data_IF_116997472453
#
_entry.id   IF_116997472453
#
_cell.length_a   1.000
_cell.length_b   1.000
_cell.length_c   1.000
_cell.angle_alpha   90.00
_cell.angle_beta   90.00
_cell.angle_gamma   90.00
#
_symmetry.space_group_name_H-M   'P 1'
#
loop_
_entity.id
_entity.type
_entity.pdbx_description
1 polymer ?
#
# COMPACT_ATOMS: atom_id res chain seq x y z
N UNK A 1 38.32 52.03 -34.84
CA UNK A 1 38.37 50.31 -34.89
C UNK A 1 38.12 49.79 -33.17
N UNK A 2 36.82 49.67 -33.25
CA UNK A 2 36.16 48.64 -31.92
C UNK A 2 37.51 47.38 -31.55
N UNK A 3 37.87 47.31 -30.85
CA UNK A 3 37.94 46.13 -29.72
C UNK A 3 37.57 45.56 -28.55
N UNK A 4 36.48 45.11 -28.72
CA UNK A 4 35.55 44.73 -27.95
C UNK A 4 36.18 43.37 -26.96
N UNK A 5 36.84 43.34 -25.87
CA UNK A 5 37.33 42.47 -24.98
C UNK A 5 36.04 42.25 -23.79
N UNK A 6 34.94 41.54 -24.08
CA UNK A 6 33.80 40.87 -23.58
C UNK A 6 34.43 39.86 -22.32
N UNK A 7 34.26 40.27 -21.36
CA UNK A 7 34.68 39.59 -19.66
C UNK A 7 33.09 38.60 -20.01
N UNK A 8 33.45 37.53 -20.09
CA UNK A 8 31.65 36.27 -20.02
C UNK A 8 32.55 36.27 -18.11
N UNK A 9 31.94 36.84 -17.44
CA UNK A 9 31.20 36.46 -15.96
C UNK A 9 30.33 35.10 -16.36
N UNK A 10 31.34 33.71 -15.95
CA UNK A 10 30.56 32.88 -15.82
C UNK A 10 29.68 32.80 -14.60
N UNK A 11 28.36 32.76 -15.18
CA UNK A 11 27.36 32.65 -13.22
C UNK A 11 27.27 31.40 -13.58
N UNK A 12 27.73 30.58 -12.30
CA UNK A 12 27.38 29.42 -11.37
C UNK A 12 25.87 29.18 -11.26
N UNK A 13 25.55 29.31 -12.09
CA UNK A 13 23.69 28.97 -12.61
C UNK A 13 23.93 27.81 -11.69
N UNK A 14 24.09 27.70 -9.77
CA UNK A 14 23.53 26.44 -9.70
C UNK A 14 22.00 26.59 -9.65
N UNK A 15 21.67 25.35 -10.59
CA UNK A 15 20.13 25.15 -10.62
C UNK A 15 20.28 24.09 -9.17
N UNK A 16 20.15 24.88 -8.06
CA UNK A 16 19.43 24.06 -7.02
C UNK A 16 18.46 23.51 -7.63
N UNK A 17 17.97 21.95 -7.67
CA UNK A 17 16.99 21.14 -7.31
C UNK A 17 16.95 21.25 -6.50
N UNK A 18 15.36 22.78 -6.45
CA UNK A 18 14.65 22.98 -5.08
C UNK A 18 14.02 21.79 -4.45
N UNK A 19 14.88 20.77 -3.97
CA UNK A 19 14.28 19.91 -3.22
C UNK A 19 12.56 20.37 -2.85
N UNK A 20 11.43 19.21 -3.68
CA UNK A 20 10.08 20.07 -3.21
C UNK A 20 9.99 19.49 -1.99
N UNK A 21 9.87 21.18 -1.23
CA UNK A 21 9.68 20.81 0.04
C UNK A 21 7.97 20.43 -0.19
N UNK A 22 7.68 19.41 0.03
CA UNK A 22 6.51 18.69 0.53
C UNK A 22 5.77 19.31 1.90
N UNK A 23 5.71 20.40 2.20
CA UNK A 23 5.46 20.68 3.77
C UNK A 23 4.05 19.89 4.03
N UNK A 24 3.59 20.50 5.24
CA UNK A 24 2.70 19.62 5.86
C UNK A 24 1.61 20.59 5.45
N UNK A 25 0.51 19.55 4.99
CA UNK A 25 -0.73 20.03 4.11
C UNK A 25 -1.71 19.50 5.46
N UNK A 26 -2.57 20.09 6.81
CA UNK A 26 -3.75 19.62 6.72
C UNK A 26 -4.58 19.28 6.40
N UNK A 27 -5.05 19.72 5.15
CA UNK A 27 -6.24 19.07 4.45
C UNK A 27 -5.79 17.73 3.56
N UNK A 28 -4.60 17.01 3.85
CA UNK A 28 -4.14 16.20 2.97
C UNK A 28 -4.43 15.17 4.44
N UNK A 29 -3.97 13.95 4.38
CA UNK A 29 -4.01 12.40 4.96
C UNK A 29 -2.59 12.12 5.00
N UNK A 30 -1.20 13.03 4.60
CA UNK A 30 -0.54 12.68 5.01
C UNK A 30 0.64 13.30 6.22
N UNK A 31 1.47 12.55 6.74
CA UNK A 31 2.17 13.06 7.74
C UNK A 31 3.26 14.10 7.25
N UNK A 32 3.57 15.27 8.28
CA UNK A 32 5.12 15.34 8.18
C UNK A 32 6.15 14.16 7.88
N UNK A 33 6.87 14.89 7.16
CA UNK A 33 8.43 13.68 6.45
C UNK A 33 9.38 14.02 7.30
N UNK A 34 9.59 15.11 8.41
CA UNK A 34 10.47 15.38 9.08
C UNK A 34 10.65 14.26 10.70
N UNK A 35 9.49 13.44 10.73
CA UNK A 35 9.60 12.69 11.95
C UNK A 35 10.61 11.38 11.86
N UNK A 36 11.32 12.24 12.72
CA UNK A 36 12.88 11.05 12.71
C UNK A 36 12.40 9.87 13.50
N UNK A 37 12.93 8.96 13.02
CA UNK A 37 12.78 7.29 13.18
C UNK A 37 11.11 7.17 12.51
N UNK A 38 10.31 7.86 12.08
CA UNK A 38 9.16 7.68 11.68
C UNK A 38 9.70 6.88 9.94
N UNK A 39 9.40 5.22 10.17
CA UNK A 39 9.53 4.95 8.07
C UNK A 39 8.54 5.82 7.40
N UNK A 40 9.21 5.51 6.16
CA UNK A 40 8.63 6.00 4.77
C UNK A 40 7.01 5.23 4.80
N UNK A 41 7.30 4.20 5.16
CA UNK A 41 5.72 3.29 4.98
C UNK A 41 4.80 4.21 5.96
N UNK A 42 4.87 4.32 7.21
CA UNK A 42 4.20 5.20 8.05
C UNK A 42 3.52 6.54 7.85
N UNK A 43 4.00 6.66 6.42
CA UNK A 43 3.74 8.49 6.07
C UNK A 43 2.26 8.87 6.23
N UNK A 44 1.06 7.72 6.10
CA UNK A 44 -0.45 8.29 6.33
C UNK A 44 -0.57 8.70 7.54
N UNK A 45 -2.15 9.33 7.50
CA UNK A 45 -2.50 9.46 9.08
C UNK A 45 -3.49 8.36 8.93
N UNK A 46 -3.10 7.62 10.15
CA UNK A 46 -4.17 6.42 10.76
C UNK A 46 -3.93 5.39 11.60
N UNK A 47 -3.94 3.96 11.86
CA UNK A 47 -3.79 3.36 12.46
C UNK A 47 -3.37 1.63 11.67
N UNK A 48 -2.26 1.06 12.41
CA UNK A 48 -1.32 0.27 11.89
C UNK A 48 -1.42 -0.47 12.94
N UNK A 49 -1.85 -2.02 12.34
CA UNK A 49 -1.98 -3.29 13.37
C UNK A 49 -1.07 -4.55 12.72
N UNK A 50 -0.22 -4.75 13.87
CA UNK A 50 0.94 -6.33 12.91
C UNK A 50 0.70 -7.28 13.52
N UNK A 51 0.46 -8.21 12.62
CA UNK A 51 0.15 -9.65 12.67
C UNK A 51 0.90 -10.76 12.31
N UNK A 52 0.74 -11.66 12.56
CA UNK A 52 1.26 -12.83 11.51
C UNK A 52 0.02 -13.61 10.63
N UNK A 53 -0.20 -13.28 9.51
CA UNK A 53 -1.27 -13.54 8.63
C UNK A 53 -1.02 -14.77 8.64
N UNK A 54 -2.71 -15.38 8.18
CA UNK A 54 -2.17 -17.20 7.66
C UNK A 54 -3.06 -16.91 6.80
N UNK A 55 -2.21 -17.53 5.57
CA UNK A 55 -3.20 -17.69 4.18
C UNK A 55 -3.17 -19.35 3.82
N UNK A 56 -4.74 -19.63 3.93
CA UNK A 56 -5.41 -20.92 3.22
C UNK A 56 -5.51 -21.18 1.35
N UNK A 57 -4.92 -21.80 1.13
CA UNK A 57 -5.26 -22.12 -1.18
C UNK A 57 -5.53 -23.39 -1.04
N UNK A 58 -6.20 -23.75 -1.23
CA UNK A 58 -7.12 -25.23 -1.87
C UNK A 58 -7.07 -25.03 -3.23
N UNK A 59 -6.69 -25.92 -3.56
CA UNK A 59 -6.66 -26.10 -5.30
C UNK A 59 -8.36 -27.18 -5.57
N UNK A 60 -9.01 -26.58 -6.50
CA UNK A 60 -10.00 -27.18 -6.86
C UNK A 60 -9.86 -28.25 -8.09
N UNK A 61 -9.60 -27.56 -9.40
CA UNK A 61 -9.44 -27.58 -10.44
C UNK A 61 -8.07 -27.72 -11.15
N UNK A 62 -7.65 -28.43 -12.00
CA UNK A 62 -6.68 -27.94 -12.95
C UNK A 62 -7.03 -27.52 -14.27
N UNK A 63 -7.22 -26.05 -15.03
CA UNK A 63 -7.43 -26.01 -16.25
C UNK A 63 -7.62 -26.82 -17.39
N UNK A 64 -7.93 -26.79 -18.49
CA UNK A 64 -8.04 -27.56 -19.64
C UNK A 64 -7.89 -29.06 -19.11
N UNK A 65 -8.17 -29.69 -18.06
CA UNK A 65 -8.19 -31.10 -17.51
C UNK A 65 -9.64 -31.40 -16.94
N UNK A 66 -9.79 -32.32 -17.23
CA UNK A 66 -11.81 -33.07 -17.06
C UNK A 66 -11.58 -32.66 -15.52
N UNK A 67 -12.93 -31.88 -15.61
CA UNK A 67 -13.63 -31.90 -14.13
C UNK A 67 -13.28 -33.31 -13.09
N UNK A 68 -12.55 -33.01 -12.11
CA UNK A 68 -12.57 -33.64 -10.91
C UNK A 68 -10.66 -34.43 -11.32
N UNK A 69 -9.91 -34.69 -12.29
CA UNK A 69 -8.35 -35.14 -12.27
C UNK A 69 -7.23 -34.56 -11.93
N UNK A 70 -7.83 -33.70 -10.95
CA UNK A 70 -6.70 -33.17 -10.04
C UNK A 70 -5.81 -34.27 -9.36
N UNK A 71 -4.73 -33.91 -9.60
CA UNK A 71 -3.75 -34.99 -9.20
C UNK A 71 -3.51 -35.31 -7.71
N UNK A 72 -3.44 -36.21 -7.12
CA UNK A 72 -3.22 -37.05 -5.82
C UNK A 72 -2.55 -35.87 -4.44
N UNK A 73 -1.63 -35.13 -4.93
CA UNK A 73 -0.39 -34.15 -3.98
C UNK A 73 -1.53 -32.78 -3.65
N UNK A 74 -2.08 -32.98 -4.68
CA UNK A 74 -3.25 -31.37 -4.09
C UNK A 74 -4.46 -31.65 -3.95
N UNK A 75 -5.04 -32.67 -4.74
CA UNK A 75 -6.01 -33.29 -4.27
C UNK A 75 -6.78 -33.29 -2.91
N UNK A 76 -7.89 -32.78 -2.07
CA UNK A 76 -8.54 -32.42 -1.03
C UNK A 76 -7.20 -32.03 0.14
N UNK A 77 -6.35 -30.99 -0.60
CA UNK A 77 -5.25 -30.66 0.34
C UNK A 77 -5.27 -29.12 0.60
N UNK A 78 -5.47 -28.62 1.79
CA UNK A 78 -4.74 -27.14 1.62
C UNK A 78 -3.47 -26.74 2.20
N UNK A 79 -3.02 -25.84 1.12
CA UNK A 79 -1.57 -25.44 1.79
C UNK A 79 -1.95 -23.91 2.99
N UNK A 80 -1.10 -23.89 4.07
CA UNK A 80 -1.22 -23.01 4.65
C UNK A 80 0.32 -22.41 4.87
N UNK A 81 -0.18 -21.17 4.69
CA UNK A 81 0.78 -19.93 4.68
C UNK A 81 1.06 -18.87 5.48
N UNK A 82 2.34 -18.31 6.04
CA UNK A 82 2.63 -17.73 7.13
C UNK A 82 3.57 -16.27 6.31
N UNK A 83 3.13 -15.03 6.53
CA UNK A 83 2.94 -14.00 5.82
C UNK A 83 3.37 -13.15 7.48
N UNK A 84 4.48 -12.21 7.77
CA UNK A 84 4.36 -10.89 8.98
C UNK A 84 3.43 -10.13 8.20
N UNK A 85 2.81 -9.46 8.91
CA UNK A 85 1.41 -8.59 8.18
C UNK A 85 1.52 -7.53 9.12
N UNK A 86 1.13 -6.26 8.29
CA UNK A 86 0.94 -4.65 8.76
C UNK A 86 -0.52 -4.88 7.95
N UNK A 87 -2.06 -4.45 8.85
CA UNK A 87 -3.10 -3.83 8.29
C UNK A 87 -3.43 -1.93 8.39
N UNK A 88 -2.93 -1.41 7.57
CA UNK A 88 -3.27 0.18 7.55
C UNK A 88 -4.50 0.32 7.82
N UNK A 89 -4.98 1.56 8.64
CA UNK A 89 -6.65 1.69 8.22
C UNK A 89 -6.48 2.86 8.62
N UNK A 90 -6.39 3.62 7.33
CA UNK A 90 -5.91 5.27 7.06
C UNK A 90 -7.47 6.17 6.67
N UNK A 91 -6.82 7.59 7.40
CA UNK A 91 -7.63 8.46 6.96
C UNK A 91 -8.27 8.81 5.40
N UNK A 92 -9.12 8.97 5.01
CA UNK A 92 -9.23 9.69 3.86
C UNK A 92 -8.34 10.71 3.32
N UNK A 93 -7.87 10.88 2.13
CA UNK A 93 -7.12 11.80 1.67
C UNK A 93 -8.13 13.02 0.52
N UNK A 94 -7.51 13.65 -0.19
CA UNK A 94 -8.42 14.52 -1.22
C UNK A 94 -8.02 14.05 -2.16
N UNK A 95 -7.04 12.81 -2.74
CA UNK A 95 -7.09 11.83 -3.50
C UNK A 95 -7.96 10.97 -3.70
N UNK A 96 -8.38 10.46 -2.45
CA UNK A 96 -9.47 9.58 -2.74
C UNK A 96 -10.40 9.74 -4.21
N UNK A 97 -10.79 9.13 -4.56
CA UNK A 97 -11.67 9.40 -5.33
C UNK A 97 -13.28 8.87 -5.44
N UNK A 98 -12.94 7.57 -4.45
CA UNK A 98 -14.26 6.89 -4.32
C UNK A 98 -14.99 7.11 -3.45
N UNK A 99 -15.73 6.87 -2.52
CA UNK A 99 -16.61 7.03 -1.54
C UNK A 99 -16.46 6.09 -0.23
N UNK A 100 -15.72 5.50 -0.45
CA UNK A 100 -15.26 4.76 0.55
C UNK A 100 -14.63 5.66 2.06
N UNK A 101 -15.46 5.48 3.59
CA UNK A 101 -14.87 6.86 4.78
C UNK A 101 -13.57 6.44 5.13
N UNK A 102 -12.87 5.09 4.24
CA UNK A 102 -11.82 5.22 5.29
C UNK A 102 -11.00 4.60 4.09
N UNK A 103 -9.34 4.04 4.24
CA UNK A 103 -8.85 3.10 3.07
C UNK A 103 -8.11 2.26 4.09
N UNK A 104 -8.34 0.76 3.66
CA UNK A 104 -7.39 -0.31 4.15
C UNK A 104 -6.33 -0.70 2.86
N UNK A 105 -5.47 -1.05 3.44
CA UNK A 105 -4.10 -2.06 3.17
C UNK A 105 -3.26 -3.09 3.93
N UNK A 106 -3.80 -4.19 3.34
CA UNK A 106 -2.97 -5.08 3.76
C UNK A 106 -1.39 -5.14 3.06
N UNK A 107 -0.70 -5.29 3.73
CA UNK A 107 0.63 -5.75 3.38
C UNK A 107 1.27 -6.95 4.23
N UNK A 108 1.33 -8.17 3.12
CA UNK A 108 2.01 -9.32 3.38
C UNK A 108 3.64 -9.76 3.29
N UNK A 109 4.10 -9.65 4.01
CA UNK A 109 5.81 -9.58 3.91
C UNK A 109 6.41 -11.68 4.28
N UNK A 110 6.94 -11.58 3.10
CA UNK A 110 7.59 -13.15 3.55
C UNK A 110 8.13 -13.25 5.15
N UNK A 111 8.30 -13.79 6.26
CA UNK A 111 8.89 -14.34 7.34
C UNK A 111 10.32 -14.44 6.75
N UNK A 112 10.90 -14.22 5.61
CA UNK A 112 12.09 -15.03 5.52
C UNK A 112 12.89 -14.32 3.90
N UNK A 113 13.91 -12.88 4.09
CA UNK A 113 14.18 -12.75 5.36
C UNK A 113 13.06 -11.94 5.99
N UNK A 114 13.42 -11.71 7.54
CA UNK A 114 12.23 -10.26 8.10
C UNK A 114 12.77 -9.05 7.92
N UNK A 115 11.67 -8.21 8.09
CA UNK A 115 11.71 -6.83 7.29
C UNK A 115 11.45 -5.96 8.68
N UNK A 116 12.00 -4.84 8.43
CA UNK A 116 12.01 -3.88 9.52
C UNK A 116 11.10 -2.74 9.07
N UNK A 117 9.95 -3.14 9.24
CA UNK A 117 8.90 -2.14 8.40
C UNK A 117 9.31 -0.55 8.72
N UNK A 118 9.46 -0.19 9.77
CA UNK A 118 10.48 1.10 9.50
C UNK A 118 11.47 1.46 9.07
N UNK A 119 12.01 0.54 8.18
CA UNK A 119 13.26 0.74 7.10
C UNK A 119 12.75 0.59 5.97
N UNK A 120 11.18 0.43 4.91
CA UNK A 120 10.53 0.16 4.45
C UNK A 120 10.52 2.08 3.22
N UNK A 121 10.49 1.62 2.32
CA UNK A 121 10.72 3.01 1.52
C UNK A 121 8.86 3.08 1.35
N UNK A 122 8.85 4.31 1.00
CA UNK A 122 7.39 4.59 1.03
C UNK A 122 6.42 3.56 -0.14
N UNK A 123 7.39 3.48 -1.31
CA UNK A 123 6.88 2.59 -2.68
C UNK A 123 7.03 0.94 -2.38
N UNK A 124 7.13 0.59 -1.38
CA UNK A 124 7.94 -0.50 -0.80
C UNK A 124 6.05 -1.56 -1.13
N UNK A 125 5.15 -1.19 -0.97
CA UNK A 125 4.40 -1.80 -1.65
C UNK A 125 3.81 -1.91 -2.82
N UNK A 126 4.47 -1.20 -3.90
CA UNK A 126 4.35 -0.93 -4.89
C UNK A 126 5.50 -1.77 -6.02
N UNK A 127 7.19 -1.06 -5.61
CA UNK A 127 7.94 -1.68 -5.93
C UNK A 127 8.03 -2.73 -5.58
N UNK A 128 8.23 -2.96 -3.76
CA UNK A 128 8.00 -4.64 -3.24
C UNK A 128 7.38 -5.88 -3.84
N UNK A 129 5.99 -5.46 -4.54
CA UNK A 129 5.35 -6.15 -5.32
C UNK A 129 6.09 -6.30 -6.46
N UNK A 130 6.96 -5.46 -7.10
CA UNK A 130 7.43 -5.64 -8.68
C UNK A 130 8.46 -6.51 -8.22
N UNK A 131 9.58 -6.44 -7.33
CA UNK A 131 10.66 -7.24 -6.87
C UNK A 131 10.42 -8.68 -6.20
N UNK A 132 8.63 -9.00 -5.77
CA UNK A 132 7.82 -10.52 -4.98
C UNK A 132 8.78 -10.10 -3.58
N UNK A 133 8.70 -8.87 -2.56
CA UNK A 133 8.86 -8.64 -1.91
C UNK A 133 7.78 -8.69 -0.78
N UNK A 134 6.96 -8.28 -1.39
CA UNK A 134 5.26 -8.17 -1.02
C UNK A 134 4.55 -8.41 -2.00
N UNK A 135 3.14 -8.96 -0.81
CA UNK A 135 1.98 -8.75 -1.94
C UNK A 135 0.84 -7.88 -0.99
N UNK A 136 0.90 -6.87 -1.90
CA UNK A 136 -0.33 -6.22 -1.18
C UNK A 136 -1.70 -6.34 -1.63
N UNK A 137 -2.59 -6.00 -0.80
CA UNK A 137 -4.01 -5.74 -0.77
C UNK A 137 -4.51 -4.94 0.07
N UNK A 138 -4.82 -3.91 -1.10
CA UNK A 138 -5.58 -2.70 -1.08
C UNK A 138 -6.78 -2.02 -1.80
N UNK A 139 -7.97 -1.04 -0.74
CA UNK A 139 -8.69 -0.60 -1.34
C UNK A 139 -8.92 0.56 -1.81
N UNK A 140 -7.66 0.95 -1.92
CA UNK A 140 -7.27 2.39 -3.17
C UNK A 140 -5.61 2.80 -3.34
N UNK A 141 -5.31 2.54 -4.71
CA UNK A 141 -4.12 2.44 -5.18
C UNK A 141 -3.01 3.40 -4.56
N UNK A 142 -2.04 3.23 -3.60
CA UNK A 142 -0.85 4.37 -2.90
C UNK A 142 -0.27 5.00 -3.80
N UNK A 143 -0.55 4.73 -4.71
CA UNK A 143 0.52 5.35 -6.27
C UNK A 143 -0.12 5.49 -7.38
N UNK A 144 -1.33 5.70 -7.41
CA UNK A 144 -2.01 5.51 -8.76
C UNK A 144 -0.85 6.50 -9.86
N UNK A 145 -0.83 5.89 -11.34
CA UNK A 145 -0.07 6.71 -11.88
C UNK A 145 1.58 6.97 -11.74
N UNK A 146 2.03 6.00 -10.85
CA UNK A 146 3.26 6.10 -10.06
C UNK A 146 3.67 7.19 -9.58
N UNK A 147 2.73 7.68 -9.08
CA UNK A 147 3.56 9.11 -8.02
C UNK A 147 3.24 8.54 -7.01
N UNK A 148 4.30 8.86 -6.05
CA UNK A 148 4.31 9.36 -4.50
C UNK A 148 3.72 10.53 -4.30
N UNK A 149 2.81 10.43 -3.08
CA UNK A 149 1.48 11.07 -3.02
C UNK A 149 0.67 11.52 -4.02
N UNK A 150 -0.39 10.75 -4.09
CA UNK A 150 -1.41 11.25 -5.34
C UNK A 150 -1.90 12.17 -5.70
N UNK A 151 -1.73 12.52 -6.65
CA UNK A 151 -2.95 13.09 -7.15
C UNK A 151 -4.67 13.40 -6.78
N UNK A 152 -5.11 14.85 -6.32
CA UNK A 152 -6.51 15.20 -6.22
C UNK A 152 -7.07 13.83 -6.93
N UNK A 153 -8.25 13.20 -6.69
CA UNK A 153 -9.10 12.65 -7.17
C UNK A 153 -8.51 11.47 -8.24
N UNK A 154 -7.01 10.66 -7.93
CA UNK A 154 -6.56 10.09 -8.90
C UNK A 154 -6.76 8.45 -8.38
N UNK A 155 -6.88 8.48 -7.07
CA UNK A 155 -7.06 6.73 -6.78
C UNK A 155 -8.26 6.45 -6.91
N UNK A 156 -9.60 5.67 -7.05
CA UNK A 156 -10.01 5.03 -7.55
C UNK A 156 -10.65 3.89 -6.47
N UNK A 157 -11.99 3.08 -5.51
CA UNK A 157 -12.15 2.23 -4.59
C UNK A 157 -12.29 1.14 -5.48
N UNK A 158 -11.51 -0.03 -5.14
CA UNK A 158 -11.54 -1.68 -5.54
C UNK A 158 -12.42 -2.21 -4.75
N UNK A 159 -12.68 -1.87 -3.82
CA UNK A 159 -13.72 -2.38 -2.58
C UNK A 159 -14.94 -1.34 -2.82
N UNK A 160 -16.17 -1.41 -3.18
CA UNK A 160 -17.19 -0.11 -2.45
C UNK A 160 -17.55 -0.77 -1.60
N UNK A 161 -16.95 -0.40 0.08
CA UNK A 161 -17.66 -0.48 0.98
C UNK A 161 -18.33 0.24 2.50
N UNK A 162 -19.24 0.10 3.04
CA UNK A 162 -19.80 0.76 4.17
C UNK A 162 -18.72 -0.08 5.20
N UNK A 163 -19.16 0.99 6.24
CA UNK A 163 -18.39 1.44 7.97
C UNK A 163 -19.39 1.54 8.72
N UNK A 164 -19.44 0.18 9.86
CA UNK A 164 -20.61 0.41 10.68
C UNK A 164 -19.88 0.32 11.84
N UNK A 165 -20.49 1.44 12.82
CA UNK A 165 -19.84 1.50 14.50
C UNK A 165 -20.79 0.34 15.27
N UNK A 166 -19.87 -0.22 15.78
CA UNK A 166 -20.60 -1.26 16.85
C UNK A 166 -21.12 -0.85 17.98
N UNK A 167 -21.89 -1.50 18.87
CA UNK A 167 -22.46 -1.30 20.45
C UNK A 167 -21.20 -0.98 21.47
N UNK A 168 -19.90 -1.32 21.20
CA UNK A 168 -18.80 -1.40 21.67
C UNK A 168 -17.69 -0.64 21.50
N UNK A 169 -18.40 0.44 20.53
CA UNK A 169 -17.69 1.62 19.76
C UNK A 169 -16.73 1.00 18.33
N UNK A 170 -15.94 -0.28 18.60
CA UNK A 170 -15.05 -1.22 17.13
C UNK A 170 -16.48 -0.61 16.03
N UNK A 171 -15.37 -0.60 14.80
CA UNK A 171 -16.07 -0.14 13.41
C UNK A 171 -15.98 -1.61 12.81
N UNK A 172 -17.00 -2.35 11.86
CA UNK A 172 -16.85 -3.07 11.05
C UNK A 172 -17.37 -2.77 9.76
N UNK A 173 -16.42 -3.77 8.98
CA UNK A 173 -16.45 -3.32 7.58
C UNK A 173 -16.57 -4.76 6.58
N UNK A 174 -17.88 -4.94 5.94
CA UNK A 174 -18.21 -6.22 5.20
C UNK A 174 -18.52 -5.94 3.67
N UNK A 175 -17.58 -6.64 2.81
CA UNK A 175 -17.95 -6.09 1.29
C UNK A 175 -17.79 -7.45 0.94
N UNK A 176 -17.93 -7.02 -0.93
CA UNK A 176 -17.66 -7.63 -2.05
C UNK A 176 -17.15 -6.59 -2.82
N UNK A 177 -16.21 -6.82 -3.51
CA UNK A 177 -15.30 -6.92 -4.57
C UNK A 177 -16.47 -5.54 -5.57
N UNK A 178 -16.14 -4.31 -5.75
CA UNK A 178 -17.02 -3.10 -6.28
C UNK A 178 -16.76 -2.93 -7.72
N UNK A 179 -15.41 -3.53 -8.42
CA UNK A 179 -15.22 -3.18 -9.26
C UNK A 179 -14.60 -4.08 -10.68
N UNK A 180 -15.66 -4.28 -11.40
CA UNK A 180 -15.04 -4.85 -12.70
C UNK A 180 -13.92 -4.87 -13.55
N UNK A 181 -13.14 -4.66 -13.23
CA UNK A 181 -11.49 -4.09 -13.77
C UNK A 181 -11.14 -5.39 -14.61
N UNK A 182 -10.47 -5.12 -15.75
CA UNK A 182 -9.43 -5.81 -16.22
C UNK A 182 -8.04 -6.68 -16.17
N UNK A 183 -7.91 -5.77 -15.15
CA UNK A 183 -6.52 -5.92 -14.10
C UNK A 183 -6.89 -6.74 -13.07
N UNK A 184 -5.47 -7.76 -12.43
CA UNK A 184 -6.57 -8.87 -11.14
C UNK A 184 -6.28 -7.69 -9.97
N UNK A 185 -6.81 -8.03 -8.80
CA UNK A 185 -6.64 -7.53 -7.87
C UNK A 185 -6.00 -7.61 -7.16
N UNK A 186 -5.12 -9.17 -7.06
CA UNK A 186 -3.50 -8.90 -6.56
C UNK A 186 -3.05 -9.95 -7.28
N UNK A 187 -1.19 -9.58 -7.49
CA UNK A 187 -0.76 -10.92 -7.99
C UNK A 187 0.49 -11.40 -6.96
N UNK A 188 0.67 -12.61 -6.74
CA UNK A 188 1.65 -13.04 -5.78
C UNK A 188 3.04 -13.65 -6.49
N UNK A 189 3.78 -14.03 -5.58
CA UNK A 189 4.84 -14.70 -7.13
C UNK A 189 6.00 -15.32 -5.46
N UNK A 190 6.53 -16.26 -6.11
CA UNK A 190 6.87 -17.45 -4.97
C UNK A 190 6.03 -18.03 -4.19
N UNK A 191 4.91 -18.23 -4.30
CA UNK A 191 4.07 -19.33 -3.14
C UNK A 191 4.27 -20.25 -3.70
N UNK A 192 4.68 -21.12 -2.57
CA UNK A 192 5.36 -22.11 -2.70
C UNK A 192 4.07 -23.37 -2.15
N UNK A 193 3.36 -24.29 -3.14
CA UNK A 193 2.92 -25.38 -3.00
C UNK A 193 3.23 -26.58 -3.50
N UNK A 194 2.54 -27.50 -3.19
CA UNK A 194 3.25 -29.32 -4.02
C UNK A 194 2.73 -28.97 -5.49
N UNK A 195 3.90 -30.06 -6.74
CA UNK A 195 3.34 -29.67 -7.52
C UNK A 195 2.98 -31.77 -7.79
N UNK A 196 2.12 -31.65 -8.90
CA UNK A 196 1.98 -32.77 -9.90
C UNK A 196 3.27 -33.60 -10.15
N UNK A 197 4.11 -32.68 -11.01
CA UNK A 197 4.77 -33.49 -11.58
C UNK A 197 6.19 -32.08 -10.88
N UNK A 198 7.31 -33.03 -10.00
CA UNK A 198 8.22 -32.54 -9.89
C UNK A 198 9.60 -32.68 -10.54
N UNK A 199 9.18 -33.49 -11.81
CA UNK A 199 10.35 -33.34 -12.78
C UNK A 199 10.79 -31.93 -13.59
N UNK A 200 9.10 -31.23 -13.91
CA UNK A 200 9.13 -30.51 -15.28
C UNK A 200 8.94 -28.94 -14.26
N UNK A 201 7.94 -28.82 -12.76
CA UNK A 201 7.68 -27.85 -12.21
C UNK A 201 8.70 -27.79 -10.69
N UNK A 202 8.65 -26.55 -10.64
CA UNK A 202 9.49 -26.06 -9.27
C UNK A 202 8.01 -26.17 -8.14
N UNK A 203 8.50 -25.90 -6.96
CA UNK A 203 6.93 -25.84 -6.03
C UNK A 203 6.74 -24.49 -6.02
N UNK A 204 7.28 -23.42 -6.86
CA UNK A 204 7.16 -22.06 -6.78
C UNK A 204 5.66 -22.02 -7.73
N UNK A 205 5.04 -21.03 -7.35
CA UNK A 205 3.98 -20.96 -7.70
C UNK A 205 3.98 -18.65 -8.40
N UNK A 206 3.32 -18.51 -9.30
CA UNK A 206 2.99 -17.46 -9.65
C UNK A 206 0.76 -17.20 -9.42
N UNK A 207 0.63 -16.80 -8.22
CA UNK A 207 -0.49 -16.60 -8.20
C UNK A 207 -1.35 -14.96 -8.17
N UNK A 208 -2.38 -15.47 -8.90
CA UNK A 208 -3.24 -14.15 -9.28
C UNK A 208 -4.88 -13.95 -9.05
N UNK A 209 -5.37 -13.01 -8.20
CA UNK A 209 -6.74 -12.92 -7.76
C UNK A 209 -7.58 -12.35 -8.82
N UNK A 210 -8.34 -12.58 -9.65
CA UNK A 210 -8.68 -12.05 -10.77
C UNK A 210 -10.01 -11.09 -10.18
N UNK A 211 -10.05 -9.91 -11.07
CA UNK A 211 -11.60 -8.92 -10.46
C UNK A 211 -12.56 -9.22 -11.02
N UNK A 212 -12.46 -10.12 -11.88
CA UNK A 212 -13.44 -10.17 -12.95
C UNK A 212 -13.79 -11.72 -13.41
N UNK A 213 -14.58 -12.49 -13.70
CA UNK A 213 -14.87 -13.80 -14.26
C UNK A 213 -13.98 -14.73 -15.02
N UNK A 214 -12.88 -14.84 -14.80
CA UNK A 214 -11.80 -15.03 -15.81
C UNK A 214 -12.07 -16.18 -16.37
N UNK A 215 -11.61 -16.20 -17.81
CA UNK A 215 -11.78 -17.57 -18.39
C UNK A 215 -11.52 -19.01 -18.23
N UNK A 216 -10.50 -18.54 -17.34
CA UNK A 216 -9.90 -19.72 -16.43
C UNK A 216 -11.18 -20.31 -15.46
N UNK A 217 -11.90 -19.82 -15.17
CA UNK A 217 -12.88 -19.89 -14.27
C UNK A 217 -14.38 -20.45 -15.19
N UNK A 218 -14.80 -19.35 -16.15
CA UNK A 218 -16.01 -19.59 -16.62
C UNK A 218 -17.13 -20.68 -17.07
N UNK A 219 -16.58 -21.67 -16.96
CA UNK A 219 -17.26 -23.39 -16.56
C UNK A 219 -16.82 -23.58 -15.00
N UNK A 220 -16.56 -22.98 -14.12
CA UNK A 220 -16.89 -23.54 -12.29
C UNK A 220 -17.74 -22.51 -12.22
N UNK A 221 -18.93 -23.37 -11.65
CA UNK A 221 -19.81 -22.74 -10.49
C UNK A 221 -19.61 -22.73 -9.18
N UNK A 222 -18.06 -22.54 -8.63
CA UNK A 222 -18.00 -22.50 -7.42
C UNK A 222 -17.14 -20.98 -7.41
N UNK A 223 -16.97 -20.04 -8.39
CA UNK A 223 -16.83 -18.67 -8.72
C UNK A 223 -17.11 -18.28 -7.78
N UNK A 224 -16.43 -17.08 -7.40
CA UNK A 224 -16.76 -16.09 -6.20
C UNK A 224 -15.75 -14.80 -6.14
N UNK A 225 -16.65 -13.56 -6.33
CA UNK A 225 -15.68 -12.63 -5.79
C UNK A 225 -15.29 -12.28 -4.94
N UNK A 226 -14.17 -11.80 -4.53
CA UNK A 226 -13.51 -11.75 -3.29
C UNK A 226 -14.31 -10.77 -2.50
N UNK A 227 -14.38 -11.70 -0.89
CA UNK A 227 -15.14 -10.90 -0.12
C UNK A 227 -14.26 -10.92 1.21
N UNK A 228 -14.52 -9.21 1.43
CA UNK A 228 -13.83 -8.99 2.10
C UNK A 228 -15.06 -8.62 4.17
N UNK A 229 -14.27 -9.31 5.82
CA UNK A 229 -14.91 -8.85 6.09
C UNK A 229 -14.11 -7.80 7.62
N UNK A 230 -14.01 -6.75 7.96
CA UNK A 230 -12.93 -6.67 8.72
C UNK A 230 -13.73 -6.04 10.22
N UNK A 231 -13.04 -5.62 11.27
CA UNK A 231 -13.78 -5.21 12.49
C UNK A 231 -11.94 -5.04 12.98
N UNK A 232 -11.81 -3.36 13.41
CA UNK A 232 -11.23 -2.75 13.96
C UNK A 232 -11.25 -1.87 15.35
N UNK A 233 -10.93 -1.66 16.31
CA UNK A 233 -10.44 -0.69 17.25
C UNK A 233 -8.93 0.30 17.62
N UNK A 234 -9.39 0.58 18.87
CA UNK A 234 -7.80 1.49 19.45
C UNK A 234 -7.03 0.48 20.00
N UNK A 235 -7.12 -0.46 19.86
CA UNK A 235 -6.22 -1.61 19.90
C UNK A 235 -6.14 -2.75 18.99
N UNK A 236 -7.09 -3.62 18.39
CA UNK A 236 -6.79 -4.18 17.88
C UNK A 236 -7.61 -5.11 16.22
N UNK A 237 -7.47 -5.28 15.05
CA UNK A 237 -8.14 -5.62 14.44
C UNK A 237 -7.96 -6.88 13.89
N UNK A 238 -9.02 -7.57 13.60
CA UNK A 238 -9.37 -8.94 12.84
C UNK A 238 -9.82 -8.34 11.13
N UNK A 239 -9.52 -9.46 10.33
CA UNK A 239 -9.80 -9.14 8.73
C UNK A 239 -9.81 -10.66 8.09
N UNK A 240 -11.03 -10.89 7.54
CA UNK A 240 -10.70 -12.12 6.71
C UNK A 240 -10.88 -12.07 5.03
N UNK A 241 -10.25 -12.07 4.57
CA UNK A 241 -10.37 -11.87 2.87
C UNK A 241 -10.33 -13.58 2.18
N UNK A 242 -11.93 -13.37 1.68
CA UNK A 242 -11.93 -14.93 0.81
C UNK A 242 -12.15 -14.76 -0.46
N UNK A 243 -11.79 -15.85 -1.23
CA UNK A 243 -11.82 -15.18 -2.69
C UNK A 243 -11.48 -16.69 -3.70
N UNK A 244 -11.02 -16.39 -5.26
CA UNK A 244 -10.84 -17.24 -5.91
C UNK A 244 -8.98 -16.92 -6.32
N UNK A 245 -8.12 -17.40 -6.60
CA UNK A 245 -7.23 -17.70 -7.04
C UNK A 245 -6.73 -18.58 -8.34
N UNK A 246 -6.34 -17.97 -9.29
CA UNK A 246 -5.63 -19.32 -10.61
C UNK A 246 -4.07 -18.81 -10.45
N UNK A 247 -3.31 -20.07 -10.10
CA UNK A 247 -1.78 -19.98 -10.29
C UNK A 247 -1.25 -20.82 -10.91
N UNK A 248 -0.19 -20.51 -11.66
CA UNK A 248 0.47 -21.05 -12.90
C UNK A 248 2.43 -21.54 -12.03
N UNK A 249 2.45 -22.66 -11.83
CA UNK A 249 3.82 -23.32 -11.34
C UNK A 249 5.12 -22.78 -12.37
N UNK A 250 6.19 -22.43 -11.70
CA UNK A 250 7.05 -21.92 -12.13
C UNK A 250 7.93 -23.22 -13.35
N UNK A 251 8.64 -23.40 -14.30
CA UNK A 251 9.25 -25.06 -14.54
C UNK A 251 11.08 -24.37 -14.27
N UNK A 252 10.90 -26.01 -14.37
CA UNK A 252 12.57 -25.91 -14.05
C UNK A 252 13.29 -25.94 -15.32
N UNK A 253 14.74 -24.94 -15.01
CA UNK A 253 15.21 -24.63 -16.43
C UNK A 253 16.02 -25.98 -17.18
N UNK A 254 16.33 -27.04 -16.79
CA UNK A 254 15.95 -28.21 -17.58
C UNK A 254 14.99 -28.83 -18.19
N UNK A 255 14.21 -27.81 -18.45
CA UNK A 255 12.70 -28.32 -19.66
C UNK A 255 13.37 -27.81 -20.83
N UNK A 256 13.41 -27.91 -21.84
CA UNK A 256 13.86 -27.66 -23.11
C UNK A 256 13.30 -26.01 -24.02
N UNK A 257 12.49 -25.31 -22.99
CA UNK A 257 11.93 -24.44 -22.93
C UNK A 257 12.72 -22.83 -22.24
N UNK A 258 13.13 -21.87 -22.98
CA UNK A 258 14.44 -20.96 -22.57
C UNK A 258 13.46 -20.25 -21.65
N UNK A 259 13.87 -19.77 -20.67
CA UNK A 259 13.57 -18.69 -19.47
C UNK A 259 12.49 -19.19 -18.17
N UNK A 260 12.89 -19.06 -17.31
CA UNK A 260 11.73 -19.20 -16.44
C UNK A 260 11.12 -17.75 -16.65
N UNK A 261 9.71 -18.21 -17.38
CA UNK A 261 8.86 -17.09 -17.18
C UNK A 261 7.50 -18.01 -16.72
N UNK A 262 6.36 -17.87 -16.13
CA UNK A 262 5.64 -18.61 -16.34
C UNK A 262 5.01 -19.07 -17.54
N UNK A 263 5.07 -20.38 -17.82
CA UNK A 263 5.04 -21.03 -19.25
C UNK A 263 3.10 -21.62 -18.79
N UNK A 264 2.33 -20.62 -19.98
CA UNK A 264 1.04 -21.38 -20.58
C UNK A 264 1.24 -22.88 -20.42
N UNK A 265 1.81 -23.39 -20.07
CA UNK A 265 1.87 -24.93 -20.73
C UNK A 265 0.54 -25.76 -20.20
N UNK A 266 -0.52 -25.11 -20.51
CA UNK A 266 -1.75 -25.18 -20.40
C UNK A 266 -2.32 -26.23 -18.56
N UNK A 267 -1.24 -26.35 -17.60
CA UNK A 267 -1.02 -26.25 -15.97
C UNK A 267 -1.29 -25.24 -15.47
N UNK A 268 -3.02 -24.51 -14.98
CA UNK A 268 -3.59 -23.47 -14.57
C UNK A 268 -4.09 -23.99 -13.57
N UNK A 269 -3.85 -23.90 -12.61
CA UNK A 269 -4.83 -24.28 -11.24
C UNK A 269 -5.56 -23.21 -10.61
N UNK A 270 -6.61 -23.65 -10.22
CA UNK A 270 -7.74 -22.47 -9.95
C UNK A 270 -8.33 -23.32 -8.78
N UNK A 271 -8.62 -22.41 -7.28
CA UNK A 271 -8.60 -23.03 -6.21
C UNK A 271 -9.34 -21.63 -5.26
N UNK A 272 -9.42 -21.55 -3.84
CA UNK A 272 -10.09 -20.85 -3.19
C UNK A 272 -8.59 -20.16 -2.17
N UNK A 273 -8.80 -19.04 -1.80
CA UNK A 273 -8.07 -18.69 -1.04
C UNK A 273 -8.81 -17.99 0.55
N UNK A 274 -7.97 -18.17 1.81
CA UNK A 274 -8.72 -17.06 2.30
C UNK A 274 -7.50 -16.67 3.45
N UNK A 275 -7.45 -15.40 3.65
CA UNK A 275 -6.28 -14.47 3.94
C UNK A 275 -7.18 -14.44 5.40
N UNK A 276 -6.45 -14.56 6.62
CA UNK A 276 -6.87 -14.48 8.10
C UNK A 276 -5.66 -13.36 8.73
N UNK A 277 -5.93 -12.40 9.31
CA UNK A 277 -5.14 -11.79 9.75
C UNK A 277 -5.85 -10.91 11.40
N UNK A 278 -5.70 -11.65 12.51
CA UNK A 278 -5.79 -10.79 13.65
C UNK A 278 -4.44 -9.91 14.26
N UNK A 279 -4.25 -9.00 14.46
CA UNK A 279 -3.52 -8.04 14.61
C UNK A 279 -3.41 -6.94 15.66
N UNK A 280 -2.74 -6.51 16.45
CA UNK A 280 -2.89 -5.50 17.51
C UNK A 280 -2.02 -4.32 17.00
N UNK A 281 -2.68 -3.40 17.47
CA UNK A 281 -2.37 -1.72 17.28
C UNK A 281 -0.65 -1.50 17.75
N UNK A 282 0.05 -1.23 16.28
CA UNK A 282 1.16 -0.65 16.86
C UNK A 282 1.21 1.07 17.11
N UNK A 283 1.19 0.77 18.85
CA UNK A 283 0.81 2.42 19.38
C UNK A 283 1.66 3.41 18.56
N UNK A 284 3.05 3.08 18.65
CA UNK A 284 4.69 3.60 18.26
C UNK A 284 4.15 4.66 17.24
N UNK A 285 3.57 3.72 15.85
CA UNK A 285 3.26 4.43 14.38
C UNK A 285 1.92 5.12 14.22
N UNK A 286 1.36 4.26 15.18
CA UNK A 286 -0.62 5.14 14.59
C UNK A 286 -0.76 6.21 15.90
N UNK A 287 -1.93 6.87 15.00
CA UNK A 287 -2.65 8.00 15.30
C UNK A 287 -3.78 7.55 15.83
N UNK A 288 -3.90 8.42 17.56
CA UNK A 288 -5.25 7.82 17.96
C UNK A 288 -6.29 8.39 17.39
N UNK A 289 -7.32 7.00 17.29
CA UNK A 289 -8.59 6.72 16.82
C UNK A 289 -9.48 6.71 17.96
N UNK A 290 -10.84 7.78 17.08
CA UNK A 290 -11.47 8.06 18.03
C UNK A 290 -12.91 6.95 18.01
N UNK A 291 -13.50 6.57 18.95
CA UNK A 291 -14.67 5.32 18.85
C UNK A 291 -15.68 5.85 19.47
N UNK A 292 -15.96 7.49 18.85
CA UNK A 292 -17.12 8.64 19.69
C UNK A 292 -18.05 8.15 17.88
N UNK A 293 -17.20 8.58 17.06
CA UNK A 293 -18.03 9.36 15.84
C UNK A 293 -18.72 7.90 14.94
N UNK A 294 -19.30 7.75 14.16
CA UNK A 294 -20.25 6.95 13.11
C UNK A 294 -19.45 6.47 12.36
N UNK A 295 -18.12 7.26 12.02
CA UNK A 295 -17.07 6.93 10.95
C UNK A 295 -15.65 7.09 12.08
N UNK A 296 -14.78 6.14 11.53
CA UNK A 296 -13.27 6.33 11.94
C UNK A 296 -12.68 8.06 12.02
N UNK A 297 -12.47 8.11 13.06
CA UNK A 297 -11.42 9.64 12.74
C UNK A 297 -10.24 9.21 13.64
N UNK A 298 -9.12 10.42 13.23
CA UNK A 298 -7.63 10.33 13.99
C UNK A 298 -7.29 11.98 14.49
N UNK A 299 -6.94 11.42 15.72
CA UNK A 299 -6.03 12.67 16.21
C UNK A 299 -4.43 12.46 15.49
N UNK A 300 -4.37 13.54 14.70
CA UNK A 300 -2.51 13.47 14.22
C UNK A 300 -1.98 13.53 15.83
N UNK A 301 -1.00 12.53 15.57
CA UNK A 301 -0.37 12.38 17.16
C UNK A 301 1.11 12.47 17.12
N UNK A 302 1.13 11.56 15.72
CA UNK A 302 2.56 10.86 15.15
C UNK A 302 3.25 12.36 14.83
N UNK A 303 4.58 12.41 15.35
CA UNK A 303 5.00 13.87 14.90
C UNK A 303 4.20 14.91 14.79
N UNK A 304 3.44 15.36 16.03
CA UNK A 304 2.74 16.44 16.90
C UNK A 304 2.86 16.15 18.09
N UNK A 305 3.88 17.03 19.23
CA UNK A 305 4.23 16.89 20.52
C UNK A 305 3.54 16.94 21.59
N UNK A 306 2.11 16.08 21.09
CA UNK A 306 1.39 16.13 22.24
C UNK A 306 1.28 14.36 22.50
N UNK A 307 1.78 13.83 21.89
CA UNK A 307 1.60 12.27 22.46
C UNK A 307 2.70 11.63 23.00
N UNK A 308 2.78 10.84 24.20
CA UNK A 308 4.33 10.83 24.83
C UNK A 308 4.58 8.82 24.34
N UNK A 309 3.64 8.53 23.40
CA UNK A 309 3.74 7.06 23.29
C UNK A 309 4.20 7.17 22.04
N UNK A 310 4.43 8.14 21.03
CA UNK A 310 4.82 8.76 19.47
C UNK A 310 6.09 9.07 18.83
N UNK A 311 6.76 8.64 18.23
CA UNK A 311 7.81 9.65 17.96
C UNK A 311 7.99 10.97 18.09
N UNK A 312 8.75 11.83 18.90
CA UNK A 312 8.71 12.83 18.74
C UNK A 312 8.92 13.80 20.51
N UNK A 313 8.97 13.33 21.62
CA UNK A 313 9.49 14.22 23.02
C UNK A 313 10.66 15.20 22.91
N UNK A 314 10.98 15.66 21.73
CA UNK A 314 12.69 16.30 21.57
C UNK A 314 12.09 17.21 21.96
N UNK A 315 10.91 18.03 21.70
CA UNK A 315 10.59 19.91 21.43
C UNK A 315 9.80 20.08 22.75
N UNK A 316 10.76 20.56 23.77
CA UNK A 316 9.98 21.44 24.41
C UNK A 316 9.03 22.27 24.73
N UNK A 317 7.86 21.67 25.56
CA UNK A 317 6.47 22.33 25.16
C UNK A 317 6.49 23.92 25.02
N UNK A 318 5.98 23.69 23.30
CA UNK A 318 6.16 25.24 23.32
C UNK A 318 4.68 25.82 24.12
N UNK A 319 4.87 26.61 25.10
CA UNK A 319 3.83 27.66 25.52
C UNK A 319 2.65 27.67 24.41
N UNK A 320 1.43 27.80 24.44
CA UNK A 320 0.30 28.31 23.76
C UNK A 320 0.40 29.86 23.99
N UNK A 321 0.89 31.08 23.05
CA UNK A 321 0.80 31.96 23.39
C UNK A 321 -0.11 31.83 21.63
N UNK A 322 -1.58 32.32 22.93
CA UNK A 322 -2.64 33.28 22.03
C UNK A 322 -2.37 34.33 22.02
N UNK A 323 -2.01 34.87 20.58
CA UNK A 323 -1.59 35.97 20.08
C UNK A 323 -2.48 36.67 18.76
N UNK A 324 -3.42 36.79 18.63
CA UNK A 324 -3.93 37.94 17.12
C UNK A 324 -2.92 37.66 15.94
N UNK A 325 -3.62 37.28 14.88
CA UNK A 325 -3.67 37.66 13.86
C UNK A 325 -3.74 39.66 13.60
N UNK A 326 -2.63 40.06 13.01
CA UNK A 326 -2.90 41.56 12.67
C UNK A 326 -2.12 40.92 10.99
N UNK A 327 -2.84 41.70 10.29
CA UNK A 327 -2.36 41.75 8.43
C UNK A 327 -1.45 43.02 8.80
N UNK A 328 -0.27 42.60 8.00
CA UNK A 328 0.59 43.44 7.38
C UNK A 328 1.04 43.50 5.83
N UNK A 329 0.44 43.45 4.98
CA UNK A 329 1.05 43.83 3.52
C UNK A 329 2.45 44.60 3.91
N UNK A 330 3.26 44.14 2.96
CA UNK A 330 4.44 44.92 2.88
C UNK A 330 4.74 44.83 1.37
N UNK A 331 4.85 45.60 0.42
CA UNK A 331 5.25 45.82 -0.86
C UNK A 331 6.80 46.96 -0.89
N UNK A 332 7.50 46.21 -1.07
CA UNK A 332 8.55 47.01 -0.86
C UNK A 332 9.40 46.91 -2.59
N UNK A 333 9.01 47.98 -3.70
CA UNK A 333 9.91 48.23 -4.79
C UNK A 333 11.91 48.48 -3.90
N UNK A 334 12.64 48.14 -5.35
CA UNK A 334 13.84 48.20 -5.33
C UNK A 334 13.72 49.11 -6.45
N UNK A 335 13.96 50.58 -6.72
CA UNK A 335 15.00 51.59 -7.76
C UNK A 335 15.98 51.19 -7.99
N UNK A 336 16.48 51.19 -9.64
CA UNK A 336 18.21 51.13 -9.63
C UNK A 336 18.64 52.41 -9.87
N UNK A 337 19.62 53.39 -9.17
CA UNK A 337 20.18 54.56 -9.41
C UNK A 337 21.63 53.99 -10.15
N UNK A 338 21.98 54.71 -11.65
CA UNK A 338 23.20 54.56 -11.69
C UNK A 338 23.31 55.88 -11.68
N UNK A 339 25.00 56.01 -11.38
CA UNK A 339 25.83 57.25 -11.00
C UNK A 339 27.11 56.99 -11.85
N UNK A 340 27.32 57.46 -13.10
CA UNK A 340 29.00 57.42 -13.56
C UNK A 340 29.42 58.83 -12.92
N UNK A 341 30.76 58.73 -12.87
CA UNK A 341 31.49 59.71 -12.06
C UNK A 341 32.88 59.47 -12.90
N UNK A 342 33.31 60.05 -14.10
CA UNK A 342 34.73 60.27 -14.75
C UNK A 342 35.53 61.31 -13.22
N UNK A 343 36.78 61.06 -13.79
CA UNK A 343 38.01 62.03 -13.57
C UNK A 343 39.37 61.65 -13.43
N UNK A 344 39.80 61.44 -14.19
CA UNK A 344 41.33 61.95 -14.94
C UNK A 344 41.95 61.84 -16.03
#
# INVERSE_FOLDING_TARGET
MLGFKSVVLAGLLTLGLAEDKFEYDPLSNFRPRNITGLGDFYGWVGSYYNATAEVELKVEYEYMTPKNKLCSKLKNKTTTLKYDAVLSVLERGPWNAGNNSMIFWLTLMPQTPTYNVSDLPTDFMTDGRRKNLTIPIYSNDPTPNGYWRPQDNSSWDKFNFTTTQLSNGAYSVNQTLGRNESEPFSSWANVTMPVCNSSTHTGDYRLVTPNILSYYAEDWDGYKNPELSMQFDDKTANLTLDGVFHATPYMRLNSTKIRPAPVQDGSAFIGYFSVQFNGVLDAYHSDKMTLKQSLPTWQRTVGFGNNTANIGNDQEPVEESAANMVSASVLTTLAVAVSFLALF
#
